data_IF_449525772372
#
_entry.id   IF_449525772372
#
_cell.length_a   1.000
_cell.length_b   1.000
_cell.length_c   1.000
_cell.angle_alpha   90.00
_cell.angle_beta   90.00
_cell.angle_gamma   90.00
#
_symmetry.space_group_name_H-M   'P 1'
#
loop_
_entity.id
_entity.type
_entity.pdbx_description
1 polymer ?
#
# COMPACT_ATOMS: atom_id res chain seq x y z
N UNK A 1 12.57 10.61 -9.27
CA UNK A 1 11.44 11.30 -8.15
C UNK A 1 10.49 10.25 -8.84
N UNK A 2 9.90 9.28 -7.67
CA UNK A 2 9.09 8.78 -7.55
C UNK A 2 7.90 9.07 -7.03
N UNK A 3 6.57 8.23 -7.97
CA UNK A 3 5.26 8.27 -7.95
C UNK A 3 4.12 7.28 -7.88
N UNK A 4 3.10 7.19 -6.96
CA UNK A 4 2.02 6.62 -7.78
C UNK A 4 1.29 6.87 -9.01
N UNK A 5 1.05 6.22 -9.87
CA UNK A 5 -0.14 6.50 -10.58
C UNK A 5 -1.46 6.51 -10.38
N UNK A 6 -1.70 5.93 -9.37
CA UNK A 6 -3.39 6.04 -9.27
C UNK A 6 -3.63 7.26 -8.21
N UNK A 7 -2.40 7.54 -7.58
CA UNK A 7 -2.07 9.11 -6.89
C UNK A 7 -2.77 10.34 -7.70
N UNK A 8 -1.66 10.46 -8.63
CA UNK A 8 -1.44 10.96 -9.77
C UNK A 8 -3.00 11.37 -10.05
N UNK A 9 -3.87 9.78 -10.66
CA UNK A 9 -4.91 9.57 -11.33
C UNK A 9 -5.75 10.14 -10.01
N UNK A 10 -5.73 10.88 -9.05
CA UNK A 10 -6.95 11.29 -8.23
C UNK A 10 -6.91 12.84 -8.33
N UNK A 11 -5.87 13.56 -9.20
CA UNK A 11 -5.52 14.54 -9.79
C UNK A 11 -6.60 15.34 -10.87
N UNK A 12 -5.83 14.12 -12.07
CA UNK A 12 -6.22 14.39 -13.12
C UNK A 12 -6.14 13.00 -14.49
N UNK A 13 -7.44 12.67 -14.38
CA UNK A 13 -7.38 10.63 -14.68
C UNK A 13 -7.69 11.31 -16.47
N UNK A 14 -6.68 11.16 -17.91
CA UNK A 14 -6.93 10.97 -19.08
C UNK A 14 -7.20 9.53 -18.91
N UNK A 15 -7.82 9.26 -20.20
CA UNK A 15 -8.58 7.97 -20.60
C UNK A 15 -7.29 7.16 -21.44
N UNK A 16 -6.21 7.01 -21.09
CA UNK A 16 -5.45 6.55 -21.51
C UNK A 16 -4.71 5.12 -20.88
N UNK A 17 -4.14 4.62 -20.85
CA UNK A 17 -3.17 3.28 -20.12
C UNK A 17 -1.95 4.48 -19.20
N UNK A 18 -0.97 3.40 -18.49
CA UNK A 18 0.19 3.78 -18.00
C UNK A 18 1.34 3.39 -19.10
N UNK A 19 1.02 3.10 -20.14
CA UNK A 19 2.41 3.15 -20.90
C UNK A 19 1.96 4.51 -21.35
N UNK A 20 0.75 4.70 -22.13
CA UNK A 20 0.74 5.74 -23.06
C UNK A 20 0.89 7.15 -21.63
N UNK A 21 0.45 7.03 -20.44
CA UNK A 21 0.90 8.13 -19.62
C UNK A 21 2.07 8.35 -19.25
N UNK A 22 3.29 7.57 -19.42
CA UNK A 22 4.39 7.40 -19.14
C UNK A 22 5.26 7.72 -20.40
N UNK A 23 4.87 7.87 -21.79
CA UNK A 23 5.06 8.34 -22.75
C UNK A 23 4.60 9.52 -23.01
N UNK A 24 3.52 10.27 -22.78
CA UNK A 24 2.81 11.24 -22.15
C UNK A 24 4.49 12.54 -21.50
N UNK A 25 4.53 12.08 -20.22
CA UNK A 25 5.49 12.22 -19.41
C UNK A 25 6.52 12.63 -19.94
N UNK A 26 7.38 11.45 -20.56
CA UNK A 26 8.40 11.43 -21.37
C UNK A 26 8.29 12.51 -22.40
N UNK A 27 7.59 12.85 -23.46
CA UNK A 27 7.16 13.71 -24.41
C UNK A 27 7.34 15.44 -23.64
N UNK A 28 7.10 15.52 -22.60
CA UNK A 28 6.70 16.72 -21.88
C UNK A 28 8.30 16.95 -21.82
N UNK A 29 9.13 16.23 -21.38
CA UNK A 29 10.49 16.80 -21.04
C UNK A 29 10.63 16.08 -19.62
N UNK A 30 10.03 15.22 -19.69
CA UNK A 30 9.80 15.00 -17.54
C UNK A 30 9.76 12.91 -18.04
N UNK A 31 11.17 12.85 -18.50
CA UNK A 31 11.92 11.31 -18.61
C UNK A 31 11.64 10.15 -17.92
N UNK A 32 10.93 9.59 -18.27
CA UNK A 32 10.33 8.15 -17.27
C UNK A 32 11.63 7.32 -17.29
N UNK A 33 12.23 7.09 -15.93
CA UNK A 33 13.17 6.33 -16.25
C UNK A 33 12.41 4.61 -16.24
N UNK A 34 11.69 4.19 -15.15
CA UNK A 34 10.76 3.35 -14.34
C UNK A 34 9.62 3.57 -14.54
N UNK A 35 8.91 2.53 -15.16
CA UNK A 35 7.64 1.85 -14.70
C UNK A 35 7.24 0.76 -13.98
N UNK A 36 6.79 0.45 -12.70
CA UNK A 36 7.21 -0.53 -11.86
C UNK A 36 5.45 -1.02 -11.27
N UNK A 37 5.26 -2.18 -11.28
CA UNK A 37 3.73 -2.15 -10.78
C UNK A 37 4.64 -2.07 -9.18
N UNK A 38 3.80 -1.47 -8.09
CA UNK A 38 3.83 -1.48 -6.46
C UNK A 38 4.01 -2.68 -5.93
N UNK A 39 3.25 -3.93 -6.55
CA UNK A 39 3.23 -4.99 -5.92
C UNK A 39 2.95 -5.85 -7.07
N UNK A 40 4.31 -7.05 -6.59
CA UNK A 40 4.23 -8.05 -7.89
C UNK A 40 3.12 -9.12 -7.67
N UNK A 41 2.08 -9.67 -8.91
CA UNK A 41 0.54 -10.55 -9.03
C UNK A 41 1.07 -11.56 -8.15
N UNK A 42 0.04 -11.60 -7.22
CA UNK A 42 -0.63 -12.74 -6.44
C UNK A 42 -2.21 -13.20 -6.20
N UNK A 43 -2.96 -14.36 -5.90
CA UNK A 43 -3.96 -14.22 -5.82
C UNK A 43 -4.29 -14.88 -4.85
N UNK A 44 -6.05 -14.49 -4.66
CA UNK A 44 -6.82 -15.10 -3.15
C UNK A 44 -5.81 -14.87 -1.94
N UNK A 45 -5.74 -13.67 -1.78
CA UNK A 45 -5.30 -12.76 -0.22
C UNK A 45 -6.51 -12.10 0.51
N UNK A 46 -7.09 -12.28 1.03
CA UNK A 46 -8.29 -11.00 1.47
C UNK A 46 -8.23 -10.66 3.12
N UNK A 47 -8.52 -9.79 3.30
CA UNK A 47 -8.81 -9.02 4.71
C UNK A 47 -9.17 -9.92 5.72
N UNK A 48 -8.72 -10.49 6.62
CA UNK A 48 -8.94 -11.29 7.65
C UNK A 48 -8.71 -10.34 8.61
N UNK A 49 -9.80 -10.98 9.88
CA UNK A 49 -9.99 -11.12 11.75
C UNK A 49 -9.53 -11.93 12.41
N UNK A 50 -8.80 -11.75 13.35
CA UNK A 50 -8.41 -12.64 14.26
C UNK A 50 -9.20 -12.91 15.68
N UNK A 51 -10.27 -14.25 15.70
CA UNK A 51 -11.42 -14.03 16.39
C UNK A 51 -11.01 -14.77 17.86
N UNK A 52 -9.76 -15.74 18.06
CA UNK A 52 -8.79 -16.05 19.17
C UNK A 52 -7.82 -16.52 18.69
N UNK A 53 -6.90 -16.43 19.74
CA UNK A 53 -5.56 -16.94 19.71
C UNK A 53 -5.35 -17.54 21.30
N UNK A 54 -4.62 -19.15 20.45
CA UNK A 54 -4.52 -20.03 21.60
C UNK A 54 -2.78 -19.91 21.67
N UNK A 55 -2.53 -20.34 22.49
CA UNK A 55 -1.24 -21.72 22.28
C UNK A 55 -1.10 -22.78 21.86
N UNK A 56 -0.53 -23.17 21.13
CA UNK A 56 0.31 -24.26 20.38
C UNK A 56 0.02 -25.70 21.14
N UNK A 57 0.04 -27.04 21.11
CA UNK A 57 -0.01 -27.73 22.35
C UNK A 57 1.03 -28.21 22.02
N UNK A 58 2.30 -28.56 21.09
CA UNK A 58 3.62 -28.89 20.64
C UNK A 58 4.37 -28.30 20.24
N UNK A 59 4.15 -26.79 20.34
CA UNK A 59 4.84 -25.77 20.48
C UNK A 59 5.02 -24.24 20.76
N UNK A 60 6.11 -23.80 21.83
CA UNK A 60 6.19 -22.52 22.56
C UNK A 60 6.38 -21.53 21.76
N UNK A 61 6.16 -21.39 20.18
CA UNK A 61 6.62 -20.25 19.46
C UNK A 61 5.23 -20.02 18.73
N UNK A 62 4.54 -21.18 18.65
CA UNK A 62 3.46 -20.57 17.46
C UNK A 62 2.31 -20.63 18.30
N UNK A 63 1.24 -20.11 17.84
CA UNK A 63 -0.03 -20.03 18.32
C UNK A 63 -1.35 -20.19 17.32
N UNK A 64 -2.18 -21.00 17.95
CA UNK A 64 -3.64 -21.21 16.77
C UNK A 64 -4.63 -20.24 16.92
N UNK A 65 -4.94 -20.08 15.89
CA UNK A 65 -5.45 -19.05 15.89
C UNK A 65 -6.88 -19.17 15.32
N UNK A 66 -7.89 -18.68 14.85
CA UNK A 66 -9.44 -18.49 14.32
C UNK A 66 -9.70 -17.36 13.89
N UNK A 67 -9.62 -17.18 12.56
CA UNK A 67 -9.87 -16.15 11.40
C UNK A 67 -11.26 -15.93 11.22
N UNK A 68 -11.93 -14.81 11.12
CA UNK A 68 -13.15 -14.75 10.25
C UNK A 68 -12.33 -13.87 8.41
N UNK A 69 -12.91 -14.65 7.49
CA UNK A 69 -12.69 -13.78 5.97
C UNK A 69 -13.68 -13.80 5.50
N UNK A 70 -14.94 -13.48 5.76
CA UNK A 70 -16.10 -13.54 5.70
C UNK A 70 -17.13 -14.48 4.72
N UNK A 71 -16.61 -15.55 4.41
CA UNK A 71 -17.23 -16.54 4.08
C UNK A 71 -17.82 -17.35 4.86
N UNK A 72 -18.55 -16.61 6.03
CA UNK A 72 -19.40 -17.70 6.72
C UNK A 72 -18.85 -18.64 8.06
N UNK A 73 -17.92 -19.50 8.03
CA UNK A 73 -17.11 -20.50 8.41
C UNK A 73 -15.57 -19.45 8.76
N UNK A 74 -15.48 -19.56 10.40
CA UNK A 74 -13.73 -19.15 10.63
C UNK A 74 -12.86 -20.08 9.72
N UNK A 75 -11.84 -19.74 9.85
CA UNK A 75 -10.25 -20.68 9.67
C UNK A 75 -9.37 -20.79 10.37
N UNK A 76 -9.03 -22.03 10.80
CA UNK A 76 -8.19 -22.38 11.65
C UNK A 76 -6.88 -22.06 11.35
N UNK A 77 -6.08 -21.35 11.13
CA UNK A 77 -4.75 -20.81 11.08
C UNK A 77 -3.72 -20.87 12.10
N UNK A 78 -2.58 -21.35 11.87
CA UNK A 78 -1.40 -21.52 12.62
C UNK A 78 -0.34 -20.64 12.72
N UNK A 79 -0.14 -19.73 13.37
CA UNK A 79 0.55 -18.36 13.00
C UNK A 79 2.18 -18.56 14.41
N UNK A 80 2.94 -18.06 13.80
CA UNK A 80 3.84 -17.86 14.18
C UNK A 80 4.93 -16.64 14.74
N UNK A 81 3.96 -15.54 14.08
CA UNK A 81 4.27 -13.80 14.56
C UNK A 81 4.04 -14.02 15.63
N UNK A 82 4.88 -12.75 16.37
CA UNK A 82 4.93 -12.65 18.16
C UNK A 82 3.78 -11.25 17.95
N UNK A 83 3.37 -10.43 17.14
CA UNK A 83 2.21 -9.70 16.98
C UNK A 83 0.93 -10.15 17.00
N UNK A 84 0.77 -11.31 16.67
CA UNK A 84 -0.81 -11.74 16.62
C UNK A 84 -1.66 -11.41 18.09
N UNK A 85 -2.52 -11.18 17.82
CA UNK A 85 -3.53 -10.80 18.92
C UNK A 85 -5.10 -10.85 18.32
N UNK A 86 -5.98 -11.20 19.67
CA UNK A 86 -7.26 -11.12 19.22
C UNK A 86 -7.80 -9.44 18.73
N UNK A 87 -8.98 -9.95 17.75
CA UNK A 87 -9.14 -8.48 17.20
C UNK A 87 -8.19 -7.89 16.09
N UNK A 88 -6.90 -8.41 16.15
CA UNK A 88 -6.06 -7.75 15.02
C UNK A 88 -6.74 -7.90 13.40
N UNK A 89 -6.43 -7.04 12.25
CA UNK A 89 -6.97 -7.75 10.93
C UNK A 89 -5.40 -7.57 10.24
N UNK A 90 -5.34 -8.30 9.60
CA UNK A 90 -4.87 -8.73 8.56
C UNK A 90 -4.74 -9.67 7.48
N UNK A 91 -3.57 -9.14 6.33
CA UNK A 91 -4.27 -10.16 4.80
C UNK A 91 -3.79 -12.01 5.26
N UNK A 92 -5.27 -12.11 4.87
CA UNK A 92 -4.81 -14.11 4.92
C UNK A 92 -5.00 -14.35 3.53
N UNK A 93 -4.00 -15.59 3.19
CA UNK A 93 -4.09 -16.21 2.46
C UNK A 93 -4.78 -17.35 2.34
N UNK A 94 -5.67 -17.59 1.62
CA UNK A 94 -6.37 -18.37 1.74
C UNK A 94 -5.95 -19.89 1.02
N UNK A 95 -6.97 -21.05 0.92
CA UNK A 95 -6.28 -22.04 0.27
C UNK A 95 -6.42 -21.82 -1.07
N UNK A 96 -5.20 -22.54 -2.23
CA UNK A 96 -5.46 -22.12 -3.26
C UNK A 96 -5.19 -20.87 -3.49
N UNK A 97 -4.51 -19.69 -2.97
CA UNK A 97 -3.86 -18.52 -2.69
C UNK A 97 -2.57 -18.59 -3.72
N UNK A 98 -2.15 -18.03 -4.12
CA UNK A 98 -0.65 -17.95 -4.78
C UNK A 98 0.05 -16.43 -4.45
N UNK A 99 0.91 -16.54 -3.75
CA UNK A 99 2.10 -15.54 -3.30
C UNK A 99 3.31 -15.10 -3.88
N UNK A 100 3.51 -14.54 -4.26
CA UNK A 100 4.91 -13.85 -5.10
C UNK A 100 6.04 -14.81 -5.09
N UNK A 101 6.24 -15.43 -6.01
CA UNK A 101 7.33 -16.45 -6.14
C UNK A 101 6.58 -17.69 -6.69
N UNK A 102 5.36 -18.07 -7.18
CA UNK A 102 4.55 -19.30 -7.29
C UNK A 102 4.17 -19.77 -5.90
N UNK A 103 4.64 -19.83 -5.02
CA UNK A 103 4.15 -19.89 -3.46
C UNK A 103 2.88 -20.27 -3.49
N UNK A 104 1.88 -21.35 -3.42
CA UNK A 104 0.80 -21.94 -3.26
C UNK A 104 0.56 -22.49 -2.05
N UNK A 105 -0.52 -21.45 -1.74
CA UNK A 105 -1.45 -21.83 -0.37
C UNK A 105 -1.93 -23.28 -0.42
N UNK A 106 -1.88 -23.94 0.25
CA UNK A 106 -2.23 -25.75 0.79
C UNK A 106 -2.50 -25.62 2.19
N UNK A 107 -3.72 -26.47 2.43
CA UNK A 107 -4.32 -27.20 3.28
C UNK A 107 -2.94 -27.78 4.13
N UNK A 108 -2.80 -27.77 5.37
CA UNK A 108 -1.39 -28.59 5.86
C UNK A 108 -1.72 -28.95 7.18
N UNK A 109 -0.55 -29.63 8.14
CA UNK A 109 -0.55 -29.45 9.15
C UNK A 109 0.90 -29.37 9.66
N UNK A 110 0.85 -28.38 11.08
CA UNK A 110 1.57 -27.80 11.74
C UNK A 110 1.94 -28.46 12.41
N UNK A 111 2.87 -29.09 13.01
CA UNK A 111 3.19 -29.89 14.44
C UNK A 111 2.01 -30.50 14.73
N UNK A 112 0.92 -31.41 13.65
CA UNK A 112 -0.14 -32.01 14.43
C UNK A 112 -1.39 -31.17 14.45
N UNK A 113 -1.45 -29.73 14.08
CA UNK A 113 -2.42 -28.95 14.27
C UNK A 113 -3.00 -28.70 13.09
N UNK A 114 -4.19 -28.45 12.33
CA UNK A 114 -4.50 -28.10 10.59
C UNK A 114 -4.36 -26.59 10.65
N UNK A 115 -3.53 -26.15 9.50
CA UNK A 115 -3.70 -24.77 9.21
C UNK A 115 -4.53 -25.08 7.49
N UNK A 116 -5.60 -23.59 7.63
CA UNK A 116 -6.21 -23.51 6.38
C UNK A 116 -6.06 -22.62 5.87
N UNK A 117 -5.21 -22.22 5.82
CA UNK A 117 -4.39 -20.53 5.32
C UNK A 117 -2.89 -20.49 6.09
N UNK A 118 -3.03 -19.03 5.85
CA UNK A 118 -1.81 -18.68 5.74
C UNK A 118 -2.15 -16.93 6.49
N UNK A 119 -1.58 -16.61 7.66
CA UNK A 119 -1.97 -15.24 7.94
C UNK A 119 -0.10 -14.39 7.61
N UNK A 120 -0.56 -13.35 6.74
CA UNK A 120 0.62 -12.65 5.80
C UNK A 120 1.29 -11.54 6.62
N UNK A 121 2.49 -11.62 6.84
CA UNK A 121 3.50 -9.95 6.71
C UNK A 121 3.60 -9.18 5.41
N UNK A 122 4.03 -7.89 5.72
CA UNK A 122 4.13 -7.52 4.69
C UNK A 122 4.88 -7.95 3.12
N UNK A 123 6.11 -8.55 3.57
CA UNK A 123 6.86 -9.05 2.60
C UNK A 123 6.27 -10.16 1.98
N UNK A 124 5.56 -10.73 2.70
CA UNK A 124 4.76 -11.96 1.94
C UNK A 124 3.59 -11.69 0.79
N UNK A 125 3.61 -10.44 0.76
CA UNK A 125 2.85 -9.99 -0.07
C UNK A 125 3.42 -8.80 -1.14
N UNK A 126 4.64 -8.85 -1.09
CA UNK A 126 5.33 -7.82 -2.02
C UNK A 126 5.14 -6.20 -1.22
N UNK A 127 5.10 -6.40 -0.16
CA UNK A 127 5.53 -4.71 0.41
C UNK A 127 6.62 -4.51 1.61
N UNK A 128 6.88 -3.44 1.50
CA UNK A 128 8.02 -3.07 2.35
C UNK A 128 8.16 -3.72 3.62
N UNK A 129 8.91 -4.75 4.45
CA UNK A 129 8.96 -5.29 5.86
C UNK A 129 9.40 -4.47 6.42
N UNK A 130 8.67 -3.43 7.49
CA UNK A 130 8.87 -2.62 8.80
C UNK A 130 9.05 -3.07 9.89
N UNK A 131 8.32 -4.34 10.34
CA UNK A 131 8.27 -4.87 11.44
C UNK A 131 8.56 -6.48 11.54
N UNK A 132 8.90 -7.25 12.65
CA UNK A 132 8.94 -8.79 12.73
C UNK A 132 7.72 -9.45 13.06
N UNK A 133 6.45 -9.15 12.01
CA UNK A 133 5.59 -10.02 11.88
C UNK A 133 4.56 -10.08 11.02
N UNK A 134 2.81 -10.11 11.57
CA UNK A 134 2.03 -9.63 10.73
C UNK A 134 2.21 -8.47 10.15
N UNK A 135 1.64 -8.06 9.20
CA UNK A 135 0.60 -6.33 8.54
C UNK A 135 -0.53 -6.44 8.98
N UNK A 136 -0.70 -5.60 9.98
CA UNK A 136 -1.38 -5.33 10.86
C UNK A 136 -2.06 -4.15 9.78
N UNK A 137 -3.71 -4.21 9.27
CA UNK A 137 -4.36 -3.48 8.81
C UNK A 137 -5.09 -2.68 9.70
N UNK A 138 -5.59 -1.31 9.35
CA UNK A 138 -6.97 -0.43 9.96
C UNK A 138 -8.17 -1.38 10.53
N UNK A 139 -8.10 -1.42 11.83
CA UNK A 139 -9.24 -1.55 12.22
C UNK A 139 -11.03 -2.08 11.81
N UNK A 140 -11.29 -0.86 10.76
CA UNK A 140 -12.04 0.05 9.60
C UNK A 140 -12.05 -1.28 8.57
N UNK A 141 -11.01 -2.37 8.48
CA UNK A 141 -10.24 -2.87 6.96
C UNK A 141 -11.73 -3.64 6.95
N UNK A 142 -12.26 -3.34 5.83
CA UNK A 142 -13.57 -4.55 5.42
C UNK A 142 -12.87 -6.30 5.21
N UNK A 143 -13.91 -7.20 6.21
CA UNK A 143 -13.30 -8.72 6.56
C UNK A 143 -13.99 -9.40 4.95
N UNK A 144 -13.48 -9.68 4.50
CA UNK A 144 -13.33 -10.70 2.83
C UNK A 144 -13.31 -10.17 2.35
N UNK A 145 -12.68 -8.76 1.42
CA UNK A 145 -12.34 -8.01 0.55
C UNK A 145 -10.74 -8.61 0.35
N UNK A 146 -10.78 -8.69 -1.22
CA UNK A 146 -9.65 -8.56 -1.81
C UNK A 146 -8.59 -7.53 -1.14
N UNK A 147 -6.83 -8.03 -0.88
CA UNK A 147 -6.31 -7.10 -0.28
C UNK A 147 -5.39 -5.99 -1.45
N UNK A 148 -5.96 -6.72 -2.29
CA UNK A 148 -5.20 -5.92 -3.34
C UNK A 148 -6.17 -4.39 -3.89
N UNK A 149 -7.61 -4.96 -3.85
CA UNK A 149 -8.73 -4.06 -4.24
C UNK A 149 -8.46 -2.86 -3.00
N UNK A 150 -8.14 -3.43 -1.71
CA UNK A 150 -8.64 -2.58 -0.19
C UNK A 150 -7.46 -1.62 -0.55
N UNK A 151 -6.17 -2.12 -0.41
CA UNK A 151 -4.26 -1.59 -0.38
C UNK A 151 -4.25 -0.98 -1.95
N UNK A 152 -5.08 -1.03 -2.68
CA UNK A 152 -4.82 -0.02 -4.08
C UNK A 152 -3.46 -1.00 -4.84
N UNK A 153 -2.98 -2.05 -4.51
CA UNK A 153 -2.15 -2.65 -5.02
C UNK A 153 -1.88 -2.66 -6.67
N UNK A 154 -3.31 -2.93 -7.29
CA UNK A 154 -2.98 -2.49 -8.83
C UNK A 154 -2.94 -1.10 -9.29
N UNK A 155 -1.59 -0.96 -8.99
CA UNK A 155 -0.78 0.51 -8.96
C UNK A 155 0.40 0.11 -9.40
N UNK A 156 0.80 1.24 -10.55
CA UNK A 156 2.11 1.48 -10.82
C UNK A 156 2.82 2.83 -10.03
N UNK A 157 4.22 2.41 -9.85
CA UNK A 157 5.70 3.56 -9.55
C UNK A 157 5.97 4.15 -10.81
N UNK A 158 5.88 5.29 -10.98
CA UNK A 158 6.56 6.00 -12.05
C UNK A 158 7.43 6.80 -11.62
N UNK A 159 8.86 6.75 -11.88
CA UNK A 159 9.92 7.22 -11.88
C UNK A 159 10.19 8.29 -12.70
N UNK A 160 10.59 9.50 -12.17
CA UNK A 160 10.57 10.30 -13.21
C UNK A 160 12.18 11.42 -12.95
N UNK A 161 12.63 11.24 -14.02
CA UNK A 161 13.96 11.91 -14.04
C UNK A 161 13.90 13.63 -13.96
N UNK A 162 14.25 14.31 -13.27
CA UNK A 162 12.97 15.47 -13.25
C UNK A 162 14.80 16.65 -13.47
N UNK A 163 14.91 17.09 -14.69
CA UNK A 163 15.39 18.63 -15.15
C UNK A 163 15.73 19.68 -13.82
N UNK A 164 16.56 20.67 -13.72
CA UNK A 164 16.89 21.85 -13.07
C UNK A 164 15.76 22.88 -13.02
N UNK A 165 15.31 22.95 -14.73
CA UNK A 165 14.50 24.02 -14.90
C UNK A 165 12.88 23.90 -14.59
N UNK A 166 12.66 22.05 -14.12
CA UNK A 166 11.37 21.91 -13.63
C UNK A 166 11.41 21.86 -12.17
N UNK A 167 11.53 22.65 -11.01
CA UNK A 167 11.00 22.90 -10.09
C UNK A 167 9.83 22.48 -9.48
N UNK A 168 9.13 22.63 -10.12
CA UNK A 168 7.73 22.89 -9.94
C UNK A 168 6.68 21.27 -10.10
N UNK A 169 7.57 20.29 -11.00
CA UNK A 169 7.35 18.95 -11.04
C UNK A 169 7.88 17.98 -10.21
N UNK A 170 8.51 18.64 -9.12
CA UNK A 170 8.82 17.66 -7.81
C UNK A 170 8.06 17.40 -6.81
N UNK A 171 6.51 17.75 -7.48
CA UNK A 171 5.35 17.52 -6.38
C UNK A 171 4.31 17.01 -7.66
N UNK A 172 3.51 15.72 -7.08
CA UNK A 172 1.90 15.46 -7.31
C UNK A 172 1.45 16.56 -8.06
N UNK A 173 1.15 17.75 -7.86
CA UNK A 173 0.12 18.73 -8.28
C UNK A 173 1.26 19.62 -9.17
N UNK A 174 2.56 19.62 -9.89
CA UNK A 174 3.09 19.95 -11.08
C UNK A 174 3.11 18.90 -11.96
N UNK A 175 3.00 17.50 -11.94
CA UNK A 175 3.13 16.30 -12.58
C UNK A 175 1.90 16.80 -13.29
N UNK A 176 0.61 16.69 -11.89
CA UNK A 176 -1.02 16.72 -13.13
C UNK A 176 -1.34 17.58 -13.57
N UNK A 177 -0.51 19.14 -13.23
CA UNK A 177 -1.09 20.05 -14.08
C UNK A 177 -0.06 19.82 -15.55
N UNK A 178 1.05 19.02 -15.61
CA UNK A 178 1.53 18.99 -16.98
C UNK A 178 0.41 18.01 -17.84
N UNK A 179 0.31 16.65 -17.23
CA UNK A 179 -1.04 15.73 -17.58
C UNK A 179 -2.18 16.70 -18.07
N UNK A 180 -2.95 17.32 -17.15
CA UNK A 180 -4.06 18.18 -17.25
C UNK A 180 -3.67 19.13 -18.77
N UNK A 181 -2.57 19.44 -18.61
CA UNK A 181 -3.00 20.60 -19.83
C UNK A 181 -2.22 20.15 -21.42
N UNK A 182 -1.75 18.95 -21.52
CA UNK A 182 -1.60 17.90 -22.56
C UNK A 182 -3.04 17.32 -23.16
N UNK A 183 -3.52 16.60 -22.02
CA UNK A 183 -4.55 15.74 -22.09
C UNK A 183 -5.89 16.50 -21.85
N UNK A 184 -5.41 18.64 -21.85
CA UNK A 184 -7.02 19.35 -22.34
C UNK A 184 -8.14 18.85 -20.88
N UNK A 185 -7.35 18.74 -19.83
CA UNK A 185 -8.44 18.23 -18.72
C UNK A 185 -8.11 18.64 -17.53
N UNK A 186 -9.27 19.66 -16.53
CA UNK A 186 -9.17 19.71 -15.59
C UNK A 186 -8.37 18.89 -14.22
N UNK A 187 -7.74 20.00 -13.57
CA UNK A 187 -7.02 19.12 -12.48
C UNK A 187 -7.60 19.62 -11.31
N UNK A 188 -7.96 18.25 -10.95
CA UNK A 188 -8.55 18.25 -9.49
C UNK A 188 -7.95 18.37 -8.66
N UNK A 189 -7.92 19.50 -7.25
CA UNK A 189 -6.90 19.68 -6.02
C UNK A 189 -7.79 19.05 -5.03
N UNK A 190 -6.86 18.65 -3.90
CA UNK A 190 -7.47 18.31 -2.85
C UNK A 190 -7.80 19.15 -2.13
N UNK A 191 -9.08 19.40 -1.27
CA UNK A 191 -9.52 20.65 -0.79
C UNK A 191 -8.43 20.80 0.63
N UNK A 192 -7.93 21.53 0.61
CA UNK A 192 -7.04 22.12 1.54
C UNK A 192 -7.90 23.28 2.87
N UNK A 193 -8.44 22.81 3.74
CA UNK A 193 -9.31 23.48 4.51
C UNK A 193 -8.25 24.34 5.37
N UNK A 194 -8.54 25.98 5.60
CA UNK A 194 -7.89 26.44 6.39
C UNK A 194 -7.88 26.16 8.11
N UNK A 195 -6.89 25.99 8.80
CA UNK A 195 -6.91 25.63 10.26
C UNK A 195 -6.63 27.31 11.00
N UNK A 196 -7.77 27.30 11.76
CA UNK A 196 -7.35 28.36 12.87
C UNK A 196 -6.08 28.46 13.42
N UNK A 197 -5.47 29.58 14.00
CA UNK A 197 -4.65 29.16 14.53
C UNK A 197 -5.10 29.17 15.98
N UNK A 198 -4.64 28.18 17.11
CA UNK A 198 -5.21 27.89 18.14
C UNK A 198 -3.98 28.94 19.48
N UNK A 199 -3.00 29.46 19.07
CA UNK A 199 -2.21 30.60 19.71
C UNK A 199 -1.72 31.68 19.22
N UNK A 200 -1.34 32.83 19.93
CA UNK A 200 -1.04 33.88 19.16
C UNK A 200 0.77 34.64 19.15
N UNK A 201 1.23 33.26 19.88
CA UNK A 201 2.49 32.92 19.63
C UNK A 201 3.10 33.46 18.23
N UNK A 202 4.50 34.25 18.10
CA UNK A 202 5.09 34.62 16.84
C UNK A 202 6.17 34.89 17.11
N UNK A 203 6.86 33.69 16.29
CA UNK A 203 8.31 33.81 15.75
C UNK A 203 8.77 35.06 14.69
N UNK A 204 9.61 35.95 15.67
CA UNK A 204 10.00 36.90 14.23
C UNK A 204 11.09 36.73 13.50
N UNK A 205 11.08 36.43 12.62
CA UNK A 205 12.33 35.96 11.43
C UNK A 205 12.75 37.33 11.10
N UNK A 206 14.07 37.55 11.19
CA UNK A 206 14.95 38.76 10.60
C UNK A 206 15.40 38.16 9.87
N UNK A 207 15.31 38.48 8.11
CA UNK A 207 16.45 37.78 7.00
C UNK A 207 17.56 39.04 7.41
N UNK A 208 18.44 38.86 7.57
CA UNK A 208 20.14 39.69 7.53
C UNK A 208 20.48 39.22 5.98
N UNK A 209 20.90 40.61 5.40
CA UNK A 209 21.43 40.13 3.96
C UNK A 209 22.72 40.09 4.05
N UNK A 210 23.55 40.21 5.26
CA UNK A 210 25.24 40.55 5.69
C UNK A 210 25.91 39.55 5.24
N UNK A 211 26.49 39.47 4.07
CA UNK A 211 27.40 38.19 3.63
C UNK A 211 27.05 37.44 2.70
N UNK A 212 25.29 37.77 2.08
CA UNK A 212 25.03 37.64 0.63
C UNK A 212 26.29 38.31 -0.46
N UNK A 213 26.84 36.90 -0.92
CA UNK A 213 27.81 37.70 -2.26
C UNK A 213 27.19 38.79 -3.47
#
# INVERSE_FOLDING_TARGET
MKISENWLRTWVNPAIDSETLADQLTMLGLEVDELAPVAKPFTGVVVGEVLTVEQHPDADRLRVTTVNIGSGEALQIVCGAPNVRVGMKAPVATIGAVLPGDFKIKKGKLRGVESQGMLCGASEIDLEDKIDGLLELPDDAPVGVNVRDYLKLDDNVIDISITPNRGDCFSIRGIAREIGVINQLPVTQPEIQAIAANITEQKQVQLTTDGAP
#
